data_IF_885799979428
#
_entry.id   IF_885799979428
#
_cell.length_a   1.000
_cell.length_b   1.000
_cell.length_c   1.000
_cell.angle_alpha   90.00
_cell.angle_beta   90.00
_cell.angle_gamma   90.00
#
_symmetry.space_group_name_H-M   'P 1'
#
loop_
_entity.id
_entity.type
_entity.pdbx_description
1 polymer ?
#
# COMPACT_ATOMS: atom_id res chain seq x y z
N UNK A 1 32.64 -0.14 17.64
CA UNK A 1 32.20 -0.02 16.30
C UNK A 1 32.89 1.11 16.10
N UNK A 2 33.74 1.00 15.04
CA UNK A 2 34.13 2.13 14.06
C UNK A 2 33.52 2.38 12.69
N UNK A 3 32.94 2.89 12.40
CA UNK A 3 32.18 3.48 10.96
C UNK A 3 32.41 4.92 10.79
N UNK A 4 31.67 5.32 9.57
CA UNK A 4 32.00 6.55 8.93
C UNK A 4 30.86 7.25 9.84
N UNK A 5 31.09 8.72 10.49
CA UNK A 5 30.34 9.10 11.16
C UNK A 5 28.84 9.64 10.79
N UNK A 6 28.61 9.65 9.23
CA UNK A 6 26.76 9.62 8.81
C UNK A 6 26.52 8.50 9.39
N UNK A 7 27.02 7.32 8.88
CA UNK A 7 26.51 6.00 8.99
C UNK A 7 25.87 5.66 10.64
N UNK A 8 27.10 5.73 11.75
CA UNK A 8 26.56 6.35 13.09
C UNK A 8 25.80 7.23 13.11
N UNK A 9 25.54 8.48 12.65
CA UNK A 9 23.97 9.34 13.10
C UNK A 9 22.85 8.87 12.12
N UNK A 10 22.85 7.89 11.28
CA UNK A 10 21.97 6.99 10.93
C UNK A 10 21.56 5.93 11.53
N UNK A 11 22.32 5.25 11.95
CA UNK A 11 22.01 4.20 13.06
C UNK A 11 21.14 4.75 14.50
N UNK A 12 21.85 5.84 14.78
CA UNK A 12 21.25 6.46 16.55
C UNK A 12 19.50 7.04 15.72
N UNK A 13 19.89 7.42 14.89
CA UNK A 13 18.21 8.23 14.28
C UNK A 13 17.37 6.23 14.30
N UNK A 14 17.81 5.82 13.81
CA UNK A 14 16.94 4.63 13.84
C UNK A 14 16.65 4.15 15.34
N UNK A 15 17.61 4.09 15.95
CA UNK A 15 17.49 3.54 17.28
C UNK A 15 16.57 4.34 18.36
N UNK A 16 16.79 5.35 18.11
CA UNK A 16 16.01 6.37 19.09
C UNK A 16 14.42 6.55 17.90
N UNK A 17 14.04 6.26 16.97
CA UNK A 17 12.47 6.20 16.21
C UNK A 17 12.73 7.72 15.65
N UNK A 18 13.44 8.27 15.44
CA UNK A 18 13.61 9.41 14.82
C UNK A 18 13.53 9.38 13.07
N UNK A 19 13.35 8.22 12.79
CA UNK A 19 13.04 8.37 10.69
C UNK A 19 12.30 7.04 10.81
N UNK A 20 10.79 6.87 10.50
CA UNK A 20 10.03 6.06 10.03
C UNK A 20 10.86 5.44 8.81
N UNK A 21 11.44 3.96 9.09
CA UNK A 21 11.69 3.31 8.16
C UNK A 21 11.29 3.08 6.80
N UNK A 22 11.81 3.11 5.90
CA UNK A 22 10.71 3.53 4.59
C UNK A 22 9.91 1.84 4.61
N UNK A 23 10.61 0.62 4.54
CA UNK A 23 9.66 -0.82 4.72
C UNK A 23 8.20 -0.26 5.44
N UNK A 24 8.07 0.21 6.44
CA UNK A 24 7.61 0.22 7.83
C UNK A 24 5.95 1.11 6.99
N UNK A 25 6.66 2.20 6.41
CA UNK A 25 5.58 3.59 5.70
C UNK A 25 4.91 2.50 4.35
N UNK A 26 5.66 1.89 3.76
CA UNK A 26 5.07 1.04 2.81
C UNK A 26 4.35 0.09 2.85
N UNK A 27 4.34 -1.03 4.32
CA UNK A 27 3.68 -1.82 4.60
C UNK A 27 2.25 -0.92 5.52
N UNK A 28 2.40 0.08 6.01
CA UNK A 28 1.08 0.96 6.33
C UNK A 28 0.31 1.64 5.15
N UNK A 29 0.78 1.69 3.89
CA UNK A 29 0.43 2.38 2.61
C UNK A 29 -0.19 1.12 1.81
N UNK A 30 0.45 -0.10 2.26
CA UNK A 30 0.13 -1.12 1.71
C UNK A 30 -1.32 -1.86 1.70
N UNK A 31 -1.26 -1.87 3.48
CA UNK A 31 -2.67 -2.20 4.49
C UNK A 31 -3.89 -1.06 3.93
N UNK A 32 -3.41 0.16 3.43
CA UNK A 32 -4.60 0.99 3.32
C UNK A 32 -5.40 0.75 1.77
N UNK A 33 -4.46 0.43 0.42
CA UNK A 33 -4.61 -0.57 -0.64
C UNK A 33 -5.66 -1.57 -0.44
N UNK A 34 -5.05 -2.65 0.56
CA UNK A 34 -5.51 -3.31 0.73
C UNK A 34 -7.07 -3.72 1.32
N UNK A 35 -7.26 -2.69 2.20
CA UNK A 35 -8.40 -2.19 2.70
C UNK A 35 -9.12 -1.71 1.58
N UNK A 36 -8.77 -0.67 1.23
CA UNK A 36 -9.71 0.01 -0.47
C UNK A 36 -10.16 -1.23 -1.64
N UNK A 37 -8.97 -1.85 -1.71
CA UNK A 37 -9.66 -2.97 -2.72
C UNK A 37 -10.56 -3.94 -2.24
N UNK A 38 -10.23 -4.48 -0.60
CA UNK A 38 -11.46 -4.86 -0.44
C UNK A 38 -12.86 -4.77 -0.40
N UNK A 39 -13.07 -3.40 0.65
CA UNK A 39 -13.82 -2.76 0.00
C UNK A 39 -14.38 -2.18 -1.38
N UNK A 40 -14.31 -2.41 -2.42
CA UNK A 40 -14.65 -2.26 -3.93
C UNK A 40 -14.27 -0.98 -4.21
N UNK A 41 -13.46 0.18 -3.58
CA UNK A 41 -13.57 1.59 -3.55
C UNK A 41 -12.24 1.23 -4.59
N UNK A 42 -11.05 0.50 -4.62
CA UNK A 42 -10.27 0.68 -6.10
C UNK A 42 -10.65 -0.65 -6.48
N UNK A 43 -10.58 -1.02 -7.66
CA UNK A 43 -11.06 -2.22 -8.71
C UNK A 43 -9.52 -2.52 -9.65
N UNK A 44 -9.48 -3.72 -9.80
CA UNK A 44 -8.34 -4.30 -10.57
C UNK A 44 -8.76 -3.51 -12.44
N UNK A 45 -8.20 -3.46 -13.14
CA UNK A 45 -8.27 -3.18 -14.35
C UNK A 45 -8.39 -4.57 -15.59
N UNK A 46 -7.55 -5.52 -14.92
CA UNK A 46 -7.19 -6.58 -15.47
C UNK A 46 -7.81 -7.93 -14.43
N UNK A 47 -8.17 -8.98 -15.17
CA UNK A 47 -8.47 -10.21 -14.80
C UNK A 47 -7.27 -10.66 -13.71
N UNK A 48 -6.88 -10.05 -13.00
CA UNK A 48 -6.08 -10.65 -11.25
C UNK A 48 -6.70 -10.97 -10.58
N UNK A 49 -6.79 -11.94 -10.23
CA UNK A 49 -7.20 -12.46 -8.47
C UNK A 49 -6.34 -12.64 -7.46
N UNK A 50 -6.32 -12.53 -6.39
CA UNK A 50 -5.58 -12.72 -5.13
C UNK A 50 -5.79 -13.62 -4.59
N UNK A 51 -5.80 -15.05 -4.73
CA UNK A 51 -6.23 -16.56 -3.80
C UNK A 51 -6.06 -16.42 -2.29
N UNK A 52 -4.53 -15.79 -1.96
CA UNK A 52 -4.87 -15.45 -0.50
C UNK A 52 -5.71 -14.88 0.44
N UNK A 53 -6.61 -13.80 -0.38
CA UNK A 53 -7.89 -13.21 0.14
C UNK A 53 -8.76 -12.91 -1.36
N UNK A 54 -9.68 -13.22 -1.79
CA UNK A 54 -10.50 -13.41 -2.85
C UNK A 54 -11.32 -11.89 -2.64
N UNK A 55 -11.43 -11.86 -1.00
CA UNK A 55 -11.88 -10.54 -1.04
C UNK A 55 -11.62 -8.96 -1.23
N UNK A 56 -10.25 -9.29 -1.54
CA UNK A 56 -9.76 -8.26 -2.22
C UNK A 56 -9.92 -7.68 -3.68
N UNK A 57 -10.21 -8.79 -4.42
CA UNK A 57 -10.73 -8.12 -5.89
C UNK A 57 -12.15 -8.86 -6.10
N UNK A 58 -12.60 -8.84 -5.13
CA UNK A 58 -14.20 -8.79 -5.49
C UNK A 58 -14.96 -8.18 -6.17
N UNK A 59 -14.97 -7.03 -5.97
CA UNK A 59 -15.48 -6.38 -6.65
C UNK A 59 -14.95 -6.38 -8.13
N UNK A 60 -14.21 -7.13 -8.71
CA UNK A 60 -14.53 -7.43 -10.34
C UNK A 60 -13.90 -5.96 -10.66
N UNK A 61 -13.37 -6.39 -12.22
CA UNK A 61 -12.71 -5.74 -13.06
C UNK A 61 -13.45 -4.00 -13.14
N UNK A 62 -12.58 -2.88 -12.38
CA UNK A 62 -13.25 -1.63 -12.94
C UNK A 62 -12.89 -1.31 -14.16
N UNK A 63 -13.12 0.35 -14.13
CA UNK A 63 -12.62 1.28 -14.90
C UNK A 63 -11.50 1.47 -15.06
N UNK A 64 -10.48 1.34 -16.15
CA UNK A 64 -9.03 1.69 -16.66
C UNK A 64 -9.14 3.35 -16.11
N UNK A 65 -9.03 3.49 -15.08
CA UNK A 65 -8.57 4.84 -14.21
C UNK A 65 -7.03 4.80 -14.01
N UNK A 66 -6.83 6.39 -13.81
CA UNK A 66 -5.01 6.04 -13.00
C UNK A 66 -5.04 5.60 -11.36
N UNK A 67 -6.14 5.36 -11.28
CA UNK A 67 -6.52 5.59 -9.39
C UNK A 67 -6.49 3.68 -9.70
N UNK A 68 -6.72 2.73 -10.36
CA UNK A 68 -7.28 1.75 -10.65
C UNK A 68 -5.70 1.05 -11.28
N UNK A 69 -5.55 1.40 -12.20
CA UNK A 69 -4.00 0.84 -12.82
C UNK A 69 -3.28 1.23 -11.92
N UNK A 70 -2.96 2.06 -10.89
CA UNK A 70 -1.74 1.59 -9.06
C UNK A 70 -2.76 0.59 -8.99
N UNK A 71 -3.58 0.42 -8.47
CA UNK A 71 -3.90 -0.54 -7.30
C UNK A 71 -3.64 -1.65 -8.22
N UNK A 72 -3.97 -1.53 -9.46
CA UNK A 72 -3.46 -3.12 -9.94
C UNK A 72 -2.19 -3.73 -10.15
N UNK A 73 -1.48 -2.49 -10.64
CA UNK A 73 0.44 -2.66 -10.10
C UNK A 73 0.80 -3.15 -8.93
N UNK A 74 0.14 -2.36 -8.30
CA UNK A 74 0.47 -2.46 -6.47
C UNK A 74 -0.07 -4.40 -5.99
N UNK A 75 -1.25 -4.83 -6.30
CA UNK A 75 -1.27 -5.71 -5.89
C UNK A 75 -0.64 -7.27 -6.89
N UNK A 76 -0.02 -6.54 -8.09
CA UNK A 76 0.93 -7.56 -8.96
C UNK A 76 2.25 -7.37 -8.11
N UNK A 77 2.79 -6.39 -7.69
CA UNK A 77 3.75 -6.43 -6.51
C UNK A 77 3.73 -7.00 -5.24
N UNK A 78 2.51 -7.32 -4.61
CA UNK A 78 1.87 -7.96 -3.82
C UNK A 78 2.46 -9.06 -3.49
N UNK A 79 1.64 -9.70 -5.01
CA UNK A 79 1.37 -11.42 -5.38
C UNK A 79 3.05 -11.80 -5.97
N UNK A 80 3.92 -10.94 -6.04
CA UNK A 80 5.54 -11.51 -6.49
C UNK A 80 6.19 -12.18 -5.17
N UNK A 81 5.48 -10.75 -4.50
CA UNK A 81 6.00 -11.12 -3.03
C UNK A 81 7.37 -10.14 -2.94
N UNK A 82 7.68 -9.12 -3.32
CA UNK A 82 8.88 -8.39 -3.71
C UNK A 82 9.39 -8.15 -2.62
N UNK A 83 10.73 -7.62 -2.41
CA UNK A 83 11.32 -7.17 -1.28
C UNK A 83 11.50 -5.46 -0.96
N UNK A 84 11.31 -5.34 0.43
CA UNK A 84 10.85 -4.11 0.84
C UNK A 84 12.26 -3.72 0.82
N UNK A 85 13.31 -3.09 -0.39
CA UNK A 85 14.30 -2.79 -0.27
C UNK A 85 13.92 -0.58 -0.32
N UNK A 86 15.28 -0.29 -0.23
CA UNK A 86 14.71 1.54 -1.20
C UNK A 86 13.93 1.74 -2.12
N UNK A 87 14.20 0.93 -3.20
CA UNK A 87 13.55 1.40 -4.59
C UNK A 87 12.30 0.97 -4.34
N UNK A 88 12.16 -0.66 -4.73
CA UNK A 88 10.41 -0.94 -4.12
C UNK A 88 9.60 -0.14 -3.25
N UNK A 89 10.15 0.09 -2.16
CA UNK A 89 9.21 0.84 -0.88
C UNK A 89 9.06 2.50 -1.77
N UNK A 90 10.01 3.29 -2.23
CA UNK A 90 9.81 4.40 -3.22
C UNK A 90 9.06 4.00 -4.13
N UNK A 91 8.75 3.21 -4.66
CA UNK A 91 8.36 2.56 -6.23
C UNK A 91 6.83 2.40 -5.37
N UNK A 92 6.34 1.72 -4.28
CA UNK A 92 5.37 1.46 -3.55
C UNK A 92 4.50 2.43 -3.36
N UNK A 93 5.39 3.52 -2.50
CA UNK A 93 4.51 4.76 -2.00
C UNK A 93 3.89 5.70 -3.41
N UNK A 94 4.74 5.68 -4.54
CA UNK A 94 3.95 6.62 -5.79
C UNK A 94 3.16 5.69 -6.03
N UNK A 95 3.29 4.40 -5.73
CA UNK A 95 1.84 3.92 -6.71
C UNK A 95 0.40 3.79 -5.59
N UNK A 96 0.72 4.03 -4.46
CA UNK A 96 0.26 4.71 -3.08
C UNK A 96 -0.73 6.01 -3.35
N UNK A 97 0.13 6.68 -3.96
CA UNK A 97 -0.04 8.24 -4.21
C UNK A 97 -1.19 8.00 -5.55
N UNK A 98 -1.08 7.46 -6.47
CA UNK A 98 -1.67 8.12 -7.88
C UNK A 98 -3.11 6.94 -6.90
N UNK A 99 -2.93 6.10 -6.58
CA UNK A 99 -4.35 5.41 -6.12
C UNK A 99 -5.43 6.47 -5.05
N UNK A 100 -4.59 7.69 -5.03
CA UNK A 100 -5.80 8.54 -4.37
C UNK A 100 -6.43 8.10 -2.63
N UNK A 101 -5.35 6.94 -2.39
CA UNK A 101 -5.67 6.42 -1.00
C UNK A 101 -5.98 7.46 -0.16
N UNK A 102 -4.60 7.99 0.09
CA UNK A 102 -4.35 9.01 1.19
C UNK A 102 -5.03 10.03 1.43
N UNK A 103 -6.02 10.28 0.43
CA UNK A 103 -6.78 11.49 0.66
C UNK A 103 -8.50 11.50 0.66
N UNK A 104 -8.47 10.12 1.03
CA UNK A 104 -9.90 9.40 1.33
C UNK A 104 -9.45 9.52 2.65
N UNK A 105 -10.77 10.34 3.34
CA UNK A 105 -11.04 10.58 4.74
C UNK A 105 -11.88 9.53 5.41
N UNK A 106 -11.90 8.60 6.51
CA UNK A 106 -12.68 7.59 6.82
C UNK A 106 -14.16 7.72 7.19
N UNK A 107 -14.87 9.38 7.37
CA UNK A 107 -15.76 9.99 7.84
C UNK A 107 -16.49 10.32 6.13
N UNK A 108 -15.63 10.30 5.17
CA UNK A 108 -16.27 10.31 3.75
C UNK A 108 -16.50 9.16 3.27
N UNK A 109 -16.10 8.07 4.18
CA UNK A 109 -16.76 6.69 3.27
C UNK A 109 -18.24 6.42 3.80
N UNK A 110 -18.76 5.60 2.57
CA UNK A 110 -20.18 5.28 2.74
C UNK A 110 -20.13 4.39 3.77
N UNK A 111 -20.97 3.81 4.76
CA UNK A 111 -21.29 2.99 5.85
C UNK A 111 -21.40 1.53 5.74
N UNK A 112 -21.70 1.15 4.44
CA UNK A 112 -21.30 -0.23 3.67
C UNK A 112 -19.65 -0.07 3.66
N UNK A 113 -18.84 0.70 3.31
CA UNK A 113 -17.57 0.33 3.00
C UNK A 113 -16.77 -0.05 4.48
N UNK A 114 -17.36 0.91 4.96
CA UNK A 114 -17.27 0.87 7.01
C UNK A 114 -17.11 -0.22 7.36
N UNK A 115 -18.52 -0.71 7.24
CA UNK A 115 -18.82 -1.88 7.83
C UNK A 115 -18.14 -3.00 7.54
N UNK A 116 -17.55 -3.13 5.99
CA UNK A 116 -16.55 -4.29 5.41
C UNK A 116 -14.59 -3.99 5.82
N UNK A 117 -14.59 -2.86 6.51
CA UNK A 117 -13.39 -2.24 7.14
C UNK A 117 -13.09 -2.63 8.27
N UNK A 118 -13.87 -2.60 9.07
CA UNK A 118 -14.34 -2.92 10.88
C UNK A 118 -14.59 -4.64 11.30
N UNK A 119 -15.15 -4.60 10.14
CA UNK A 119 -15.63 -6.94 10.64
C UNK A 119 -14.79 -7.96 10.79
#
# INVERSE_FOLDING_TARGET
>A
FSGEPAQIAEIKRLASGAVTPLYRRATDEGIQLFLAGSAGLLQTTEDVRFEPCPGLTAAGRGVVSPENIAFTRWLTHLQNGVLLDEQNCLMLHELWLQSGTGQRRWEGLPDEVRETITV
#
